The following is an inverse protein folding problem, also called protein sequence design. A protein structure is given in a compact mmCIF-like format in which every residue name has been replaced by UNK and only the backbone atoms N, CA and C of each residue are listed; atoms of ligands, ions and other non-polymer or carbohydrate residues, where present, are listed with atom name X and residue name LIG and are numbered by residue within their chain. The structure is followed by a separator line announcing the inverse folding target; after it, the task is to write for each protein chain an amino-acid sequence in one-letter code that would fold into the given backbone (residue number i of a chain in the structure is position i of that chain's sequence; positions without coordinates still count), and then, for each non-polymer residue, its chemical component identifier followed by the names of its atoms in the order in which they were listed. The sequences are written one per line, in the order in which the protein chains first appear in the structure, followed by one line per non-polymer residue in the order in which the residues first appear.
data_IF_535391723531
#
_entry.id   IF_535391723531
#
_cell.length_a   1.000
_cell.length_b   1.000
_cell.length_c   1.000
_cell.angle_alpha   90.00
_cell.angle_beta   90.00
_cell.angle_gamma   90.00
#
_symmetry.space_group_name_H-M   'P 1'
#
loop_
_entity.id
_entity.type
_entity.pdbx_description
1 polymer ?
#
# COMPACT_ATOMS: atom_id res chain seq x y z
N UNK A 1 -5.41 48.79 22.39
CA UNK A 1 -5.46 47.68 22.17
C UNK A 1 -5.74 46.84 20.90
N UNK A 2 -7.05 47.00 20.76
CA UNK A 2 -7.41 46.52 19.46
C UNK A 2 -6.59 46.37 18.11
N UNK A 3 -5.48 47.14 17.70
CA UNK A 3 -4.67 47.19 16.76
C UNK A 3 -3.30 46.64 16.85
N UNK A 4 -3.36 46.56 18.21
CA UNK A 4 -1.91 45.30 18.48
C UNK A 4 -2.19 43.75 18.04
N UNK A 5 -3.31 43.24 18.53
CA UNK A 5 -3.93 42.51 18.59
C UNK A 5 -3.89 41.92 17.12
N UNK A 6 -4.85 42.65 16.23
CA UNK A 6 -4.41 42.52 14.80
C UNK A 6 -3.06 42.05 14.74
N UNK A 7 -2.24 42.89 14.70
CA UNK A 7 -1.09 42.79 14.20
C UNK A 7 -0.20 41.39 14.19
N UNK A 8 -0.71 41.14 15.85
CA UNK A 8 0.29 39.95 16.45
C UNK A 8 -0.40 38.78 15.28
N UNK A 9 -1.82 38.46 15.80
CA UNK A 9 -2.54 37.87 14.75
C UNK A 9 -2.09 37.09 13.53
N UNK A 10 -1.74 38.69 12.24
CA UNK A 10 -1.82 38.85 11.38
C UNK A 10 -0.20 37.91 11.19
N UNK A 11 0.69 38.13 12.05
CA UNK A 11 2.50 37.79 11.89
C UNK A 11 2.21 36.13 12.50
N UNK A 12 1.57 35.80 13.41
CA UNK A 12 1.51 34.29 13.87
C UNK A 12 0.93 33.68 12.09
N UNK A 13 0.25 33.96 11.47
CA UNK A 13 -0.65 33.08 10.63
C UNK A 13 0.46 33.83 9.20
N UNK A 14 1.40 34.30 8.97
CA UNK A 14 2.42 34.64 7.93
C UNK A 14 3.35 34.06 8.53
N UNK A 15 3.62 33.78 9.44
CA UNK A 15 4.71 32.70 10.09
C UNK A 15 4.90 31.14 10.12
N UNK A 16 3.47 31.01 10.16
CA UNK A 16 2.78 29.63 10.37
C UNK A 16 2.90 29.46 8.57
N UNK A 17 2.54 30.27 7.77
CA UNK A 17 2.45 29.62 6.37
C UNK A 17 4.09 29.75 6.10
N UNK A 18 4.96 30.88 6.22
CA UNK A 18 6.34 30.45 5.72
C UNK A 18 6.76 29.15 6.32
N UNK A 19 6.62 28.35 7.55
CA UNK A 19 6.77 27.02 7.92
C UNK A 19 6.74 26.15 7.28
N UNK A 20 5.55 26.60 6.57
CA UNK A 20 4.57 25.18 6.02
C UNK A 20 4.92 25.23 4.42
N UNK A 21 5.66 26.29 4.02
CA UNK A 21 6.05 26.23 2.64
C UNK A 21 7.54 25.51 2.70
N UNK A 22 8.51 26.21 3.66
CA UNK A 22 9.76 25.73 4.10
C UNK A 22 9.79 24.02 3.70
N UNK A 23 9.12 23.35 5.09
CA UNK A 23 8.42 21.70 4.94
C UNK A 23 8.40 21.48 3.89
N UNK A 24 7.44 21.87 2.62
CA UNK A 24 7.17 21.41 1.42
C UNK A 24 7.92 20.73 1.03
N UNK A 25 9.05 22.55 0.84
CA UNK A 25 10.38 22.63 -0.41
C UNK A 25 11.12 21.47 0.01
N UNK A 26 11.61 21.71 1.29
CA UNK A 26 12.70 20.35 1.96
C UNK A 26 11.93 18.76 1.47
N UNK A 27 10.74 18.35 1.96
CA UNK A 27 9.95 17.13 1.26
C UNK A 27 10.37 17.36 -0.33
N UNK A 28 9.72 18.15 -0.97
CA UNK A 28 10.31 17.83 -1.90
C UNK A 28 11.32 18.03 -2.91
N UNK A 29 12.64 18.49 -2.23
CA UNK A 29 14.08 17.98 -2.75
C UNK A 29 14.21 16.30 -2.09
N UNK A 30 14.38 16.68 -1.01
CA UNK A 30 14.43 14.83 -0.08
C UNK A 30 13.32 13.75 -1.01
N UNK A 31 12.15 14.13 -1.85
CA UNK A 31 11.95 13.09 -2.46
C UNK A 31 12.69 13.25 -4.07
N UNK A 32 12.95 14.22 -4.60
CA UNK A 32 14.02 14.32 -6.09
C UNK A 32 15.50 13.91 -5.91
N UNK A 33 16.07 13.71 -4.72
CA UNK A 33 17.49 12.93 -4.09
C UNK A 33 16.64 11.12 -3.94
N UNK A 34 15.79 11.23 -3.53
CA UNK A 34 15.78 9.70 -3.18
C UNK A 34 15.28 9.15 -4.75
N UNK A 35 14.97 9.97 -5.77
CA UNK A 35 14.33 9.06 -6.88
C UNK A 35 16.00 9.18 -7.59
N UNK A 36 16.97 10.08 -7.32
CA UNK A 36 18.26 9.91 -7.70
C UNK A 36 19.03 8.67 -7.13
N UNK A 37 18.57 7.78 -5.94
CA UNK A 37 19.29 7.36 -5.00
C UNK A 37 20.37 7.99 -4.16
N UNK A 38 20.04 9.03 -3.84
CA UNK A 38 20.85 9.79 -3.18
C UNK A 38 20.36 10.30 -1.59
N UNK A 39 20.18 8.87 -1.44
CA UNK A 39 19.45 8.72 0.14
C UNK A 39 20.09 9.55 1.38
N UNK A 40 21.01 9.36 1.67
CA UNK A 40 21.76 10.32 2.37
C UNK A 40 21.00 11.77 2.43
N UNK A 41 21.14 12.36 1.26
CA UNK A 41 21.11 13.76 1.16
C UNK A 41 19.46 13.89 0.79
N UNK A 42 18.70 12.68 0.51
CA UNK A 42 17.43 12.79 0.96
C UNK A 42 16.67 12.54 2.71
N UNK A 43 17.14 11.97 3.46
CA UNK A 43 17.21 12.15 4.40
C UNK A 43 17.53 13.10 5.20
N UNK A 44 18.88 13.86 4.97
CA UNK A 44 18.66 15.21 5.74
C UNK A 44 17.61 16.38 5.28
N UNK A 45 17.27 16.53 4.11
CA UNK A 45 16.05 17.62 3.73
C UNK A 45 15.02 16.90 4.27
N UNK A 46 14.55 15.87 4.42
CA UNK A 46 13.25 15.09 5.13
C UNK A 46 13.66 15.57 6.95
N UNK A 47 14.32 15.69 7.46
CA UNK A 47 14.64 15.74 8.88
C UNK A 47 14.72 17.14 8.77
N UNK A 48 14.74 17.91 8.21
CA UNK A 48 14.80 19.60 8.05
C UNK A 48 13.27 19.58 7.85
N UNK A 49 12.67 19.43 7.38
CA UNK A 49 11.21 19.34 6.79
C UNK A 49 10.23 19.24 8.14
N UNK A 50 10.82 18.62 9.00
CA UNK A 50 10.48 17.59 9.84
C UNK A 50 10.57 18.52 11.36
N UNK A 51 12.30 19.70 10.98
CA UNK A 51 12.59 20.35 12.29
C UNK A 51 11.95 21.61 11.80
N UNK A 52 11.14 21.84 10.45
CA UNK A 52 10.87 22.96 10.26
C UNK A 52 9.47 23.06 10.42
N UNK A 53 8.19 22.14 10.35
CA UNK A 53 7.15 21.90 11.07
C UNK A 53 6.78 20.53 11.25
N UNK A 54 6.59 20.04 12.24
CA UNK A 54 6.50 18.83 13.09
C UNK A 54 5.41 18.70 12.47
N UNK A 55 4.21 19.05 12.01
CA UNK A 55 3.06 18.71 12.03
C UNK A 55 3.00 18.32 10.07
N UNK A 56 3.80 18.62 9.53
CA UNK A 56 3.95 17.76 8.02
C UNK A 56 4.10 16.58 7.71
N UNK A 57 2.99 16.03 8.15
CA UNK A 57 2.28 14.44 7.78
C UNK A 57 3.21 13.71 6.51
N UNK A 58 3.25 14.30 5.53
CA UNK A 58 4.25 14.07 4.21
C UNK A 58 5.93 13.91 4.16
N UNK A 59 6.41 14.67 5.09
CA UNK A 59 7.96 14.26 5.58
C UNK A 59 8.17 13.40 5.60
N UNK A 60 7.43 12.74 7.09
CA UNK A 60 7.46 11.38 7.71
C UNK A 60 7.08 10.55 6.62
N UNK A 61 6.50 10.54 6.07
CA UNK A 61 5.89 9.46 5.01
C UNK A 61 6.79 8.92 4.28
N UNK A 62 7.22 10.31 3.34
CA UNK A 62 8.70 10.01 2.60
C UNK A 62 9.77 9.45 3.45
N UNK A 63 9.86 9.77 4.35
CA UNK A 63 10.90 9.09 5.19
C UNK A 63 11.04 7.73 5.75
N UNK A 64 9.21 7.29 6.13
CA UNK A 64 8.89 6.04 6.28
C UNK A 64 9.59 5.10 5.27
N UNK A 65 9.31 5.16 3.73
CA UNK A 65 9.83 4.85 2.89
C UNK A 65 10.92 4.22 2.22
N UNK A 66 11.43 5.65 2.47
CA UNK A 66 13.35 5.17 2.85
C UNK A 66 13.61 4.47 3.60
N UNK A 67 12.95 4.65 5.00
CA UNK A 67 13.76 3.54 6.03
C UNK A 67 12.99 2.00 5.60
N UNK A 68 12.32 1.83 5.01
CA UNK A 68 11.81 0.64 4.25
C UNK A 68 12.07 0.19 3.27
N UNK A 69 12.80 1.10 2.06
CA UNK A 69 13.60 0.59 1.41
C UNK A 69 15.07 0.01 2.19
N UNK A 70 15.34 0.65 2.96
CA UNK A 70 16.77 0.22 3.73
C UNK A 70 16.67 -0.99 4.50
N UNK A 71 15.05 -1.77 4.48
CA UNK A 71 14.81 -2.81 5.48
C UNK A 71 14.73 -2.50 7.21
N UNK A 72 14.51 -1.15 7.40
CA UNK A 72 14.46 -0.53 8.72
C UNK A 72 12.95 -0.15 9.38
N UNK A 73 12.42 -1.66 9.34
CA UNK A 73 10.80 -1.74 9.32
C UNK A 73 10.60 -0.96 10.71
N UNK A 74 10.88 -1.23 11.95
CA UNK A 74 10.64 -0.34 12.87
C UNK A 74 10.91 1.48 13.30
N UNK A 75 12.06 1.62 12.28
CA UNK A 75 11.59 3.00 11.87
C UNK A 75 11.11 3.49 10.63
N UNK A 76 10.41 2.57 9.78
CA UNK A 76 9.65 3.12 8.77
C UNK A 76 8.00 3.08 9.88
N UNK A 77 7.82 1.80 10.64
CA UNK A 77 6.76 2.19 11.50
C UNK A 77 6.44 3.18 12.18
N UNK A 78 7.65 3.40 12.68
CA UNK A 78 7.37 4.56 13.16
C UNK A 78 7.16 6.11 12.55
N UNK A 79 7.58 6.17 11.48
CA UNK A 79 7.35 7.45 10.75
C UNK A 79 6.09 7.57 10.03
N UNK A 80 5.52 6.07 9.67
CA UNK A 80 4.05 5.97 9.26
C UNK A 80 2.98 6.27 10.47
N UNK A 81 3.74 5.84 11.67
CA UNK A 81 2.23 6.42 12.79
C UNK A 81 2.58 7.94 12.81
N UNK A 82 3.78 9.05 12.85
CA UNK A 82 3.51 9.87 12.96
C UNK A 82 2.84 10.51 11.54
N UNK A 83 3.26 10.44 10.51
CA UNK A 83 2.45 10.52 9.51
C UNK A 83 0.86 10.62 9.65
N UNK A 84 0.41 9.17 9.90
CA UNK A 84 -1.27 9.34 9.98
C UNK A 84 -1.51 10.01 11.36
N UNK A 85 -1.14 10.25 12.27
CA UNK A 85 -1.48 11.01 13.50
C UNK A 85 -1.47 12.93 13.12
N UNK A 86 -0.41 12.92 12.21
CA UNK A 86 -0.08 14.48 11.64
C UNK A 86 -1.90 14.52 10.74
N UNK A 87 -1.66 13.35 9.43
CA UNK A 87 -2.82 13.32 8.85
C UNK A 87 -3.21 12.11 8.55
N UNK A 88 -4.89 11.41 9.44
CA UNK A 88 -5.40 10.43 9.81
C UNK A 88 -5.84 10.01 7.80
N UNK A 89 -5.86 10.85 7.23
CA UNK A 89 -6.48 10.57 5.09
C UNK A 89 -5.34 10.41 4.37
N UNK A 90 -4.14 9.91 4.77
CA UNK A 90 -2.92 9.60 3.76
C UNK A 90 -3.38 8.37 3.35
N UNK A 91 -4.34 8.23 2.52
CA UNK A 91 -3.85 6.46 1.98
C UNK A 91 -3.20 5.67 2.01
N UNK A 92 -1.66 6.23 1.65
CA UNK A 92 -0.66 5.81 1.00
C UNK A 92 0.26 5.20 2.26
N UNK A 93 0.10 6.40 3.35
CA UNK A 93 0.50 5.57 4.74
C UNK A 93 0.11 4.61 5.34
N UNK A 94 -1.46 4.32 5.17
CA UNK A 94 -2.10 3.36 5.58
C UNK A 94 -1.22 2.18 4.61
N UNK A 95 -1.38 2.09 3.71
CA UNK A 95 -0.84 1.19 2.51
C UNK A 95 0.70 0.55 2.49
N UNK A 96 1.31 1.82 2.95
CA UNK A 96 2.53 1.26 3.22
C UNK A 96 3.13 1.10 4.39
N UNK A 97 2.16 1.32 5.42
CA UNK A 97 2.41 0.99 6.86
C UNK A 97 1.74 -1.06 6.73
N UNK A 98 1.21 -1.02 6.04
CA UNK A 98 0.05 -2.46 5.83
C UNK A 98 1.35 -2.95 5.44
N UNK A 99 1.96 -2.55 3.98
CA UNK A 99 3.09 -3.76 3.58
C UNK A 99 4.58 -3.87 4.81
N UNK A 100 4.61 -3.24 5.56
CA UNK A 100 5.74 -3.23 6.79
C UNK A 100 4.96 -4.43 7.54
N UNK A 101 3.68 -4.25 8.10
CA UNK A 101 3.15 -5.80 8.72
C UNK A 101 3.28 -6.66 8.10
N UNK A 102 2.88 -6.81 6.32
CA UNK A 102 3.01 -8.29 6.08
C UNK A 102 4.30 -8.69 5.82
N UNK A 103 5.53 -7.68 5.62
CA UNK A 103 6.72 -8.42 5.98
C UNK A 103 7.11 -8.29 7.12
N UNK A 104 6.66 -8.52 8.50
CA UNK A 104 6.78 -8.93 10.07
C UNK A 104 5.68 -9.46 10.13
N UNK A 105 5.08 -10.48 9.07
CA UNK A 105 3.63 -11.60 9.16
C UNK A 105 2.76 -11.38 10.10
N UNK A 106 2.67 -9.71 10.36
CA UNK A 106 1.08 -9.26 11.21
C UNK A 106 0.16 -8.74 10.18
N UNK A 107 -0.58 -10.29 9.64
CA UNK A 107 -1.71 -9.94 8.52
C UNK A 107 -2.95 -9.87 9.42
N UNK A 108 -3.14 -9.67 10.22
CA UNK A 108 -4.15 -9.03 10.96
C UNK A 108 -3.86 -7.56 10.98
N UNK A 109 -2.88 -7.28 11.42
CA UNK A 109 -2.63 -5.49 11.20
C UNK A 109 -2.46 -5.00 10.07
N UNK A 110 -1.39 -6.16 8.95
CA UNK A 110 -1.73 -5.32 7.53
C UNK A 110 -3.39 -5.17 7.01
N UNK A 111 -4.26 -6.29 7.39
CA UNK A 111 -5.58 -6.50 6.75
C UNK A 111 -6.42 -4.75 7.06
N UNK A 112 -6.42 -4.42 8.18
CA UNK A 112 -6.63 -2.95 9.13
C UNK A 112 -6.24 -1.90 8.05
N UNK A 113 -4.91 -1.98 7.92
CA UNK A 113 -4.17 -0.94 7.31
C UNK A 113 -4.37 -0.50 5.76
N UNK A 114 -4.68 -1.48 5.19
CA UNK A 114 -5.04 -2.01 3.51
C UNK A 114 -6.48 -1.10 3.47
N UNK A 115 -7.38 -1.92 4.63
CA UNK A 115 -9.07 -1.54 4.67
C UNK A 115 -9.15 -0.28 4.91
N UNK A 116 -8.10 0.81 5.76
CA UNK A 116 -8.31 1.99 6.50
C UNK A 116 -7.62 2.62 4.97
N UNK A 117 -6.75 1.84 3.77
CA UNK A 117 -6.55 2.86 2.85
C UNK A 117 -7.49 3.08 1.82
N UNK A 118 -8.37 1.90 1.84
CA UNK A 118 -9.83 1.22 0.63
C UNK A 118 -10.32 2.35 0.92
N UNK A 119 -10.70 2.33 2.26
CA UNK A 119 -12.03 3.27 2.83
C UNK A 119 -11.12 4.85 2.61
N UNK A 120 -10.99 5.24 2.19
CA UNK A 120 -10.22 6.34 1.91
C UNK A 120 -10.13 6.82 0.14
N UNK A 121 -9.98 5.55 -0.86
CA UNK A 121 -9.57 5.78 -1.73
C UNK A 121 -10.04 3.79 -2.37
N UNK A 122 -11.33 4.04 -2.71
CA UNK A 122 -12.30 3.18 -2.80
C UNK A 122 -11.31 2.10 -4.25
N UNK A 123 -11.10 3.03 -5.39
CA UNK A 123 -10.55 2.13 -6.25
C UNK A 123 -8.81 1.80 -6.55
N UNK A 124 -8.30 1.94 -5.00
CA UNK A 124 -6.65 1.60 -4.48
C UNK A 124 -6.52 -0.42 -4.80
N UNK A 125 -6.24 -0.44 -6.15
CA UNK A 125 -6.24 -1.64 -6.18
C UNK A 125 -5.27 -2.80 -6.23
N UNK A 126 -3.75 -1.70 -5.59
CA UNK A 126 -2.72 -2.20 -4.90
C UNK A 126 -3.10 -3.02 -3.57
N UNK A 127 -3.86 -1.96 -2.55
CA UNK A 127 -4.44 -2.59 -1.54
C UNK A 127 -5.38 -3.44 -1.58
N UNK A 128 -6.52 -3.93 -2.10
CA UNK A 128 -6.78 -4.94 -2.88
C UNK A 128 -6.34 -6.29 -2.91
N UNK A 129 -5.47 -5.68 -3.62
CA UNK A 129 -4.70 -7.06 -3.49
C UNK A 129 -3.79 -7.64 -2.65
N UNK A 130 -2.92 -6.92 -1.89
CA UNK A 130 -2.75 -7.10 -0.77
C UNK A 130 -3.22 -7.17 0.16
N UNK A 131 -4.33 -6.94 0.43
CA UNK A 131 -5.39 -7.26 1.57
C UNK A 131 -5.70 -8.52 1.21
N UNK A 132 -5.96 -9.32 -0.15
CA UNK A 132 -6.36 -10.31 -0.44
C UNK A 132 -5.13 -11.21 -0.25
N UNK A 133 -4.03 -10.76 -0.33
CA UNK A 133 -2.75 -11.87 0.09
C UNK A 133 -2.57 -12.25 1.47
N UNK A 134 -2.93 -11.16 2.50
CA UNK A 134 -3.21 -11.39 3.73
C UNK A 134 -4.36 -12.06 4.12
N UNK A 135 -5.16 -11.92 3.57
CA UNK A 135 -6.79 -12.92 3.87
C UNK A 135 -6.24 -14.20 3.53
N UNK A 136 -5.23 -14.63 2.33
CA UNK A 136 -5.12 -16.00 1.96
C UNK A 136 -4.10 -16.98 2.95
N UNK A 137 -2.78 -15.76 3.30
CA UNK A 137 -2.35 -16.48 4.44
C UNK A 137 -2.80 -17.06 5.78
N UNK A 138 -4.23 -16.14 6.07
CA UNK A 138 -4.90 -16.89 6.90
C UNK A 138 -6.19 -17.55 6.62
N UNK A 139 -5.65 -18.15 5.20
CA UNK A 139 -7.10 -18.91 4.72
C UNK A 139 -8.35 -18.33 4.92
N UNK A 140 -8.51 -17.09 5.08
CA UNK A 140 -9.88 -16.50 4.61
C UNK A 140 -10.13 -16.05 2.96
N UNK A 141 -10.72 -17.25 2.45
CA UNK A 141 -10.47 -17.29 1.25
C UNK A 141 -11.87 -16.92 0.31
N UNK A 142 -12.72 -16.74 1.00
CA UNK A 142 -14.08 -15.86 0.39
C UNK A 142 -13.66 -14.50 0.24
N UNK A 143 -13.58 -14.37 1.65
CA UNK A 143 -12.36 -12.79 1.25
C UNK A 143 -11.43 -12.39 1.09
N UNK A 144 -10.47 -13.14 0.50
CA UNK A 144 -9.50 -12.96 -0.77
C UNK A 144 -10.47 -12.73 -1.60
N UNK A 145 -11.32 -13.48 -2.03
CA UNK A 145 -12.22 -13.96 -3.34
C UNK A 145 -12.73 -12.57 -3.79
N UNK A 146 -13.09 -12.05 -3.02
CA UNK A 146 -14.04 -10.59 -3.00
C UNK A 146 -13.23 -9.66 -3.40
N UNK A 147 -11.92 -9.50 -2.72
CA UNK A 147 -10.91 -8.25 -2.88
C UNK A 147 -9.89 -8.49 -4.13
N UNK A 148 -10.15 -9.64 -5.21
CA UNK A 148 -9.74 -10.11 -6.20
C UNK A 148 -10.79 -9.27 -7.02
N UNK A 149 -12.32 -9.75 -7.03
CA UNK A 149 -13.08 -9.92 -7.52
C UNK A 149 -13.29 -7.83 -7.95
N UNK A 150 -12.72 -7.07 -6.71
CA UNK A 150 -13.47 -5.96 -6.82
C UNK A 150 -11.81 -5.16 -7.99
N UNK A 151 -11.19 -5.86 -7.63
CA UNK A 151 -10.32 -5.49 -8.41
C UNK A 151 -10.53 -5.69 -9.75
N UNK A 152 -10.87 -6.82 -10.50
CA UNK A 152 -11.48 -7.24 -12.03
C UNK A 152 -12.22 -6.44 -12.19
N UNK A 153 -13.84 -5.57 -11.67
CA UNK A 153 -14.47 -4.30 -11.23
C UNK A 153 -13.86 -3.33 -12.00
N UNK A 154 -13.27 -2.90 -11.14
CA UNK A 154 -12.18 -1.54 -11.16
C UNK A 154 -11.52 -1.82 -12.36
N UNK A 155 -10.67 -3.03 -12.96
CA UNK A 155 -10.35 -3.33 -14.31
C UNK A 155 -9.92 -4.55 -14.79
N UNK A 156 -10.90 -4.71 -15.70
CA UNK A 156 -11.62 -6.02 -16.04
C UNK A 156 -9.98 -6.68 -16.88
N UNK A 157 -9.14 -6.07 -17.40
CA UNK A 157 -8.02 -6.80 -18.05
C UNK A 157 -6.86 -6.95 -16.94
N UNK A 158 -7.18 -7.04 -15.76
CA UNK A 158 -6.05 -7.11 -14.34
C UNK A 158 -5.72 -8.61 -14.80
N UNK A 159 -4.88 -9.25 -14.98
CA UNK A 159 -4.63 -10.57 -15.58
C UNK A 159 -4.20 -11.28 -13.73
N UNK A 160 -3.38 -10.32 -13.00
CA UNK A 160 -3.09 -11.15 -12.14
C UNK A 160 -3.99 -11.14 -10.46
N UNK A 161 -5.14 -10.19 -10.95
CA UNK A 161 -6.18 -10.72 -10.15
C UNK A 161 -7.17 -11.70 -10.55
N UNK A 162 -7.23 -12.14 -12.03
CA UNK A 162 -7.95 -13.59 -11.80
C UNK A 162 -7.00 -14.61 -11.89
N UNK A 163 -5.50 -14.37 -12.20
CA UNK A 163 -4.69 -15.21 -11.36
C UNK A 163 -4.45 -15.92 -10.03
N UNK A 164 -4.66 -14.48 -9.18
CA UNK A 164 -4.82 -14.27 -7.82
C UNK A 164 -6.29 -15.11 -7.40
N UNK A 165 -7.09 -14.80 -7.67
CA UNK A 165 -8.88 -15.62 -7.70
C UNK A 165 -8.45 -16.92 -8.24
N UNK A 166 -7.94 -17.55 -9.19
CA UNK A 166 -8.14 -18.42 -9.24
C UNK A 166 -7.13 -19.54 -8.23
N UNK A 167 -6.83 -19.17 -8.47
CA UNK A 167 -5.25 -19.91 -6.81
C UNK A 167 -6.21 -20.05 -5.53
N UNK A 168 -6.85 -19.13 -5.04
CA UNK A 168 -7.13 -18.99 -4.01
C UNK A 168 -8.98 -19.79 -4.44
N UNK A 169 -9.23 -19.75 -5.41
CA UNK A 169 -10.63 -20.71 -5.73
C UNK A 169 -10.02 -22.20 -5.53
N UNK A 170 -9.06 -22.49 -5.96
CA UNK A 170 -8.27 -23.74 -6.03
C UNK A 170 -8.36 -24.09 -4.44
N UNK A 171 -7.61 -23.46 -3.58
CA UNK A 171 -7.56 -23.80 -2.66
C UNK A 171 -8.39 -23.62 -1.29
N UNK A 172 -9.37 -22.65 -1.83
CA UNK A 172 -10.89 -23.08 -1.22
C UNK A 172 -11.52 -24.29 -1.77
N UNK A 173 -11.14 -24.75 -2.78
CA UNK A 173 -12.10 -26.10 -3.52
C UNK A 173 -12.70 -25.92 -4.43
N UNK A 174 -13.01 -24.67 -5.23
CA UNK A 174 -13.65 -24.54 -6.21
C UNK A 174 -12.75 -24.89 -7.30
N UNK A 175 -12.29 -26.04 -7.61
CA UNK A 175 -11.77 -26.13 -8.89
C UNK A 175 -11.81 -25.53 -10.16
N UNK A 176 -13.53 -25.47 -10.51
CA UNK A 176 -13.71 -25.49 -11.47
C UNK A 176 -13.54 -23.90 -12.16
N UNK A 177 -13.77 -23.16 -11.65
CA UNK A 177 -13.99 -21.76 -11.12
C UNK A 177 -12.70 -21.01 -11.51
N UNK A 178 -11.95 -21.63 -10.24
CA UNK A 178 -10.29 -21.47 -9.96
C UNK A 178 -9.51 -21.73 -11.56
N UNK A 179 -9.93 -22.96 -12.01
CA UNK A 179 -9.19 -23.04 -13.60
C UNK A 179 -9.86 -22.19 -14.70
N UNK A 180 -10.98 -22.00 -14.46
CA UNK A 180 -11.28 -20.75 -15.61
C UNK A 180 -10.67 -19.69 -15.32
N UNK A 181 -10.76 -18.97 -13.94
CA UNK A 181 -9.90 -17.75 -13.94
C UNK A 181 -8.18 -17.92 -14.12
N UNK A 182 -7.71 -18.85 -14.08
CA UNK A 182 -6.26 -19.07 -14.41
C UNK A 182 -6.09 -18.88 -16.39
N UNK A 183 -7.20 -19.65 -16.93
CA UNK A 183 -7.90 -19.36 -18.08
C UNK A 183 -7.61 -18.07 -18.69
N UNK A 184 -8.21 -17.39 -17.56
CA UNK A 184 -9.07 -15.48 -18.25
C UNK A 184 -7.16 -14.94 -18.34
N UNK A 185 -6.39 -15.55 -16.69
CA UNK A 185 -5.06 -14.79 -16.52
C UNK A 185 -4.41 -15.33 -18.19
N UNK A 186 -3.97 -16.09 -18.01
CA UNK A 186 -3.49 -16.39 -19.54
C UNK A 186 -3.74 -15.53 -20.76
N UNK A 187 -5.30 -15.70 -21.48
CA UNK A 187 -5.34 -15.10 -22.13
C UNK A 187 -5.09 -14.15 -21.85
N UNK A 188 -5.30 -13.03 -20.83
CA UNK A 188 -5.28 -11.65 -20.69
C UNK A 188 -3.68 -11.34 -20.75
N UNK A 189 -2.51 -12.39 -21.05
CA UNK A 189 -1.03 -12.48 -21.16
C UNK A 189 -0.14 -13.40 -20.18
N UNK A 190 -0.89 -13.49 -18.64
CA UNK A 190 0.10 -14.28 -17.43
C UNK A 190 0.05 -14.87 -17.99
N UNK A 191 1.62 -15.77 -18.43
CA UNK A 191 2.15 -16.89 -18.90
C UNK A 191 2.36 -17.72 -17.49
N UNK A 192 2.34 -17.57 -16.35
CA UNK A 192 2.50 -18.08 -15.25
C UNK A 192 1.24 -19.06 -15.10
N UNK A 193 -0.17 -18.08 -15.34
CA UNK A 193 -1.08 -19.07 -15.26
C UNK A 193 -1.20 -20.37 -16.40
N UNK A 194 -0.78 -20.44 -17.29
CA UNK A 194 -0.20 -21.88 -18.02
C UNK A 194 0.32 -23.09 -17.27
N UNK A 195 1.00 -22.45 -16.44
CA UNK A 195 1.70 -23.32 -15.42
C UNK A 195 1.11 -23.82 -14.19
N UNK A 196 0.21 -23.10 -13.85
CA UNK A 196 -0.37 -23.54 -12.84
C UNK A 196 -1.70 -23.66 -13.39
N UNK A 197 -2.40 -23.71 -14.48
CA UNK A 197 -3.03 -25.10 -15.20
C UNK A 197 -3.08 -26.40 -15.25
N UNK A 198 -1.67 -26.76 -16.09
CA UNK A 198 -1.12 -27.55 -16.43
C UNK A 198 -0.34 -28.33 -14.89
N UNK A 199 -0.42 -27.64 -13.41
CA UNK A 199 -0.07 -28.24 -12.49
C UNK A 199 -1.25 -28.50 -11.65
N UNK A 200 -2.49 -27.78 -11.41
CA UNK A 200 -3.92 -27.62 -10.81
C UNK A 200 -4.73 -28.26 -11.83
N UNK A 201 -4.97 -28.07 -12.39
CA UNK A 201 -6.07 -28.54 -13.54
C UNK A 201 -6.27 -29.72 -14.24
N UNK A 202 -5.29 -29.93 -14.25
CA UNK A 202 -5.08 -31.14 -15.16
C UNK A 202 -4.51 -33.09 -14.32
N UNK A 203 -4.61 -32.26 -13.36
CA UNK A 203 -4.40 -33.40 -12.40
C UNK A 203 -5.62 -34.62 -12.26
N UNK A 204 -6.42 -34.26 -12.58
CA UNK A 204 -7.59 -35.50 -12.74
C UNK A 204 -7.31 -36.48 -13.99
N UNK A 205 -6.61 -35.71 -14.69
CA UNK A 205 -6.08 -36.90 -15.80
C UNK A 205 -5.00 -38.14 -15.20
N UNK A 206 -4.37 -38.34 -14.32
CA UNK A 206 -3.54 -39.36 -13.66
C UNK A 206 -4.53 -40.06 -13.17
N UNK A 207 -5.36 -39.42 -12.05
CA UNK A 207 -6.15 -40.21 -11.36
C UNK A 207 -7.51 -40.89 -11.70
N UNK A 208 -6.96 -41.45 -13.05
CA UNK A 208 -8.34 -42.19 -13.76
C UNK A 208 -8.61 -43.70 -12.83
N UNK A 209 -8.95 -43.57 -11.76
CA UNK A 209 -9.75 -44.94 -11.22
C UNK A 209 -11.31 -44.40 -11.05
N UNK A 210 -11.53 -45.61 -11.87
CA UNK A 210 -13.44 -45.64 -11.62
C UNK A 210 -14.48 -45.03 -11.40
#
# INVERSE_FOLDING_TARGET
MKRLLFTLVLAVVFWGAGQAQSAKEFTQRGREFYEKREYMEALLNLNKAIETDPNYAQAFFVRGNIKDAFDDRHGAMKDYNSALEKNPKLADAFFFRGNVKMKLQDYYGAIADYSSAIDLNENYIDAYFNRGKARQYLEAFEEAILDCTKIIEINPKNYDAYYMRGIVRINFGDLKNGCLDLSKAGELGDLNAYEAIKEKCNQKAVTGVE
#
